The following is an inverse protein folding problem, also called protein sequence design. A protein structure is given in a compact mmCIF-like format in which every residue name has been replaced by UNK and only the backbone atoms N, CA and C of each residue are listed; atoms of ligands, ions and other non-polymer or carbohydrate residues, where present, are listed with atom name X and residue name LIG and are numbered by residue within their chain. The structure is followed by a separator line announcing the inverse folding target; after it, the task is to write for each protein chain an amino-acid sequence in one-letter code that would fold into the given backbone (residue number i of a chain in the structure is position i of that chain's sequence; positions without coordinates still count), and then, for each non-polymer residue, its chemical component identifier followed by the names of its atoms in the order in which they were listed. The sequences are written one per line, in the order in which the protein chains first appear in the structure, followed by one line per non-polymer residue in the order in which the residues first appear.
data_IF_583718519523
#
_entry.id   IF_583718519523
#
_cell.length_a   1.000
_cell.length_b   1.000
_cell.length_c   1.000
_cell.angle_alpha   90.00
_cell.angle_beta   90.00
_cell.angle_gamma   90.00
#
_symmetry.space_group_name_H-M   'P 1'
#
loop_
_entity.id
_entity.type
_entity.pdbx_description
1 polymer ?
#
# COMPACT_ATOMS: atom_id res chain seq x y z
N UNK A 1 10.71 15.90 -4.97
CA UNK A 1 9.72 15.52 -5.27
C UNK A 1 8.49 16.35 -6.35
N UNK A 2 8.16 17.76 -4.99
CA UNK A 2 7.30 18.58 -5.70
C UNK A 2 7.51 18.73 -7.44
N UNK A 3 8.52 19.08 -7.78
CA UNK A 3 8.92 19.42 -9.61
C UNK A 3 8.73 17.99 -10.18
N UNK A 4 8.96 17.34 -9.68
CA UNK A 4 9.29 15.53 -9.98
C UNK A 4 7.49 15.44 -9.87
N UNK A 5 6.79 15.41 -9.69
CA UNK A 5 5.20 15.28 -9.72
C UNK A 5 4.24 16.20 -10.85
N UNK A 6 4.70 17.84 -9.96
CA UNK A 6 3.74 18.60 -10.69
C UNK A 6 4.54 19.07 -12.17
N UNK A 7 5.84 19.12 -12.33
CA UNK A 7 6.68 19.79 -13.38
C UNK A 7 6.83 18.93 -14.71
N UNK A 8 6.63 17.40 -14.10
CA UNK A 8 7.83 16.38 -14.91
C UNK A 8 6.16 15.28 -15.47
N UNK A 9 5.74 15.04 -14.41
CA UNK A 9 4.68 14.04 -14.87
C UNK A 9 5.49 12.30 -13.99
N UNK A 10 5.98 13.19 -13.16
CA UNK A 10 6.81 11.67 -12.45
C UNK A 10 5.64 10.78 -11.70
N UNK A 11 6.44 9.55 -11.11
CA UNK A 11 5.79 8.91 -10.11
C UNK A 11 6.26 8.65 -9.16
N UNK A 12 5.94 8.63 -7.91
CA UNK A 12 6.85 8.16 -6.56
C UNK A 12 5.49 7.08 -5.86
N UNK A 13 6.75 5.83 -5.88
CA UNK A 13 6.38 4.97 -4.55
C UNK A 13 7.27 4.76 -3.06
N UNK A 14 6.51 4.48 -2.39
CA UNK A 14 6.80 4.70 -0.78
C UNK A 14 6.41 3.00 -0.26
N UNK A 15 7.52 2.10 -0.14
CA UNK A 15 7.33 0.56 0.12
C UNK A 15 7.77 1.22 1.98
N UNK A 16 7.17 0.16 2.59
CA UNK A 16 7.09 0.11 4.30
C UNK A 16 7.44 1.32 4.71
N UNK A 17 8.91 1.57 5.48
CA UNK A 17 9.93 3.16 5.47
C UNK A 17 9.37 4.16 4.76
N UNK A 18 9.06 3.73 3.22
CA UNK A 18 8.90 5.18 2.09
C UNK A 18 7.33 5.03 2.02
N UNK A 19 6.14 4.77 2.51
CA UNK A 19 4.91 4.66 2.66
C UNK A 19 4.90 5.45 4.10
N UNK A 20 5.76 4.65 5.19
CA UNK A 20 5.49 5.96 6.10
C UNK A 20 6.14 7.58 6.14
N UNK A 21 7.24 7.84 5.05
CA UNK A 21 7.44 9.18 4.76
C UNK A 21 6.43 10.18 4.09
N UNK A 22 6.09 9.12 2.72
CA UNK A 22 4.78 9.56 2.15
C UNK A 22 3.56 10.27 2.59
N UNK A 23 3.33 9.20 3.77
CA UNK A 23 2.24 9.54 4.47
C UNK A 23 2.41 10.86 5.69
N UNK A 24 3.38 10.77 6.22
CA UNK A 24 3.75 11.91 6.81
C UNK A 24 4.08 13.40 6.34
N UNK A 25 5.05 13.19 5.29
CA UNK A 25 4.47 14.46 4.58
C UNK A 25 3.66 14.82 3.67
N UNK A 26 2.40 14.22 3.79
CA UNK A 26 0.87 14.33 3.10
C UNK A 26 0.88 13.76 1.55
N UNK A 27 2.12 13.30 0.95
CA UNK A 27 1.83 13.01 -0.35
C UNK A 27 0.99 11.99 -0.60
N UNK A 28 0.71 11.03 0.03
CA UNK A 28 -0.64 10.53 0.65
C UNK A 28 -1.31 10.57 1.76
N UNK A 29 -2.34 10.82 1.58
CA UNK A 29 -3.91 11.25 0.85
C UNK A 29 -3.74 12.52 -0.14
N UNK A 30 -3.09 13.21 -0.02
CA UNK A 30 -3.48 14.18 -0.40
C UNK A 30 -3.01 14.86 -2.12
N UNK A 31 -1.59 14.01 -2.49
CA UNK A 31 -0.83 14.75 -3.70
C UNK A 31 0.37 15.02 -3.28
N UNK A 32 0.23 16.02 -2.49
CA UNK A 32 1.39 17.23 -1.91
C UNK A 32 1.70 16.92 -0.92
N UNK A 33 2.84 18.17 -1.09
CA UNK A 33 3.53 18.20 0.87
C UNK A 33 2.93 19.25 1.40
N UNK A 34 1.83 18.88 1.95
CA UNK A 34 0.81 19.92 3.45
C UNK A 34 1.66 19.31 4.20
N UNK A 35 2.21 18.06 5.31
CA UNK A 35 2.36 17.93 6.71
C UNK A 35 0.89 16.78 6.54
N UNK A 36 1.17 16.38 8.06
CA UNK A 36 -0.08 15.67 8.51
C UNK A 36 -0.95 16.81 9.38
N UNK A 37 -2.30 16.41 8.83
CA UNK A 37 -3.16 17.72 9.72
C UNK A 37 -3.41 16.29 10.91
N UNK A 38 -4.58 17.06 11.90
CA UNK A 38 -4.55 16.49 13.59
C UNK A 38 -5.80 15.06 12.65
N UNK A 39 -6.68 15.00 12.17
CA UNK A 39 -7.36 14.44 11.64
C UNK A 39 -6.86 13.84 10.08
N UNK A 40 -6.20 13.83 9.73
CA UNK A 40 -4.90 12.92 8.83
C UNK A 40 -4.74 11.32 8.76
N UNK A 41 -4.89 10.69 7.71
CA UNK A 41 -4.84 9.05 7.80
C UNK A 41 -3.23 9.40 8.18
N UNK A 42 -2.59 8.09 8.71
CA UNK A 42 -1.45 7.98 9.65
C UNK A 42 -1.02 6.03 9.88
N UNK A 43 0.62 6.00 9.57
CA UNK A 43 0.59 4.88 10.29
C UNK A 43 1.11 4.44 11.82
N UNK A 44 0.88 3.83 12.58
CA UNK A 44 1.41 3.82 14.01
C UNK A 44 1.74 2.44 14.33
N UNK A 45 1.83 1.76 15.66
CA UNK A 45 2.63 0.87 16.04
C UNK A 45 1.27 -0.41 15.23
N UNK A 46 1.78 -1.66 15.55
CA UNK A 46 1.19 -2.25 15.50
C UNK A 46 0.68 -2.86 16.42
N UNK A 47 -0.82 -3.54 16.23
CA UNK A 47 -1.20 -4.01 17.80
C UNK A 47 -0.62 -4.86 18.68
N UNK A 48 0.65 -5.78 18.10
CA UNK A 48 0.82 -6.81 18.74
C UNK A 48 2.23 -5.55 19.93
N UNK A 49 2.39 -4.45 19.30
CA UNK A 49 3.10 -3.53 20.04
C UNK A 49 4.59 -4.39 19.55
N UNK A 50 5.00 -4.96 18.72
CA UNK A 50 6.52 -5.08 18.49
C UNK A 50 6.53 -5.47 17.11
N UNK A 51 8.05 -5.60 16.05
CA UNK A 51 7.66 -6.11 15.01
C UNK A 51 7.31 -7.63 14.33
N UNK A 52 6.60 -7.32 13.44
CA UNK A 52 6.35 -8.82 12.58
C UNK A 52 6.97 -8.63 11.76
N UNK A 53 7.48 -9.91 11.22
CA UNK A 53 7.73 -10.91 10.28
C UNK A 53 7.04 -11.75 9.41
N UNK A 54 6.54 -11.70 8.17
CA UNK A 54 5.43 -12.78 8.66
C UNK A 54 5.08 -12.60 6.31
N UNK A 55 4.54 -14.02 5.76
CA UNK A 55 4.40 -13.25 4.71
C UNK A 55 2.52 -13.04 4.75
N UNK A 56 1.85 -11.66 3.82
CA UNK A 56 0.57 -11.16 3.86
C UNK A 56 0.09 -11.59 2.64
N UNK A 57 -1.00 -12.07 2.82
CA UNK A 57 -1.87 -12.01 1.18
C UNK A 57 -2.57 -10.55 0.88
N UNK A 58 -2.49 -9.78 0.22
CA UNK A 58 -2.69 -8.30 -0.33
C UNK A 58 -3.73 -8.52 -1.55
N UNK A 59 -4.99 -8.03 -1.81
CA UNK A 59 -5.86 -7.68 -3.15
C UNK A 59 -5.68 -6.66 -3.49
N UNK A 60 -5.23 -6.34 -4.65
CA UNK A 60 -5.37 -5.31 -5.30
C UNK A 60 -7.01 -4.87 -5.50
N UNK A 61 -7.68 -3.50 -4.80
CA UNK A 61 -9.04 -3.29 -4.50
C UNK A 61 -9.14 -1.97 -5.62
N UNK A 62 -8.22 -1.70 -6.27
CA UNK A 62 -8.84 -0.01 -7.12
C UNK A 62 -7.31 -0.20 -8.07
N UNK A 63 -7.11 0.19 -9.54
CA UNK A 63 -6.25 0.26 -10.44
C UNK A 63 -6.26 1.58 -10.45
N UNK A 64 -6.29 2.47 -9.99
CA UNK A 64 -6.25 4.26 -10.42
C UNK A 64 -5.18 4.44 -10.43
N UNK A 65 -4.06 3.81 -9.60
CA UNK A 65 -2.71 4.20 -9.77
C UNK A 65 -2.18 3.86 -10.94
N UNK A 66 -1.11 4.06 -11.84
CA UNK A 66 -0.23 3.34 -12.87
C UNK A 66 0.88 2.28 -12.14
N UNK A 67 0.92 2.45 -11.25
CA UNK A 67 1.68 1.41 -10.27
C UNK A 67 1.13 0.60 -10.30
N UNK A 68 -0.15 -0.01 -10.81
CA UNK A 68 -0.80 -1.39 -10.41
C UNK A 68 -1.64 -1.60 -12.23
N UNK A 69 -1.42 -1.02 -13.35
CA UNK A 69 -1.78 -1.39 -14.57
C UNK A 69 -1.44 -2.16 -14.95
N UNK A 70 -0.62 -3.16 -14.78
CA UNK A 70 0.27 -4.46 -14.80
C UNK A 70 -0.48 -5.64 -13.79
N UNK A 71 -1.46 -5.16 -12.67
CA UNK A 71 -1.81 -6.11 -11.79
C UNK A 71 -3.28 -6.47 -11.73
N UNK A 72 -3.90 -7.22 -12.03
CA UNK A 72 -5.11 -8.27 -11.84
C UNK A 72 -6.09 -7.00 -10.90
N UNK A 73 -7.23 -6.60 -11.03
CA UNK A 73 -8.37 -6.19 -10.20
C UNK A 73 -8.61 -6.90 -9.22
N UNK A 74 -8.87 -6.95 -8.42
CA UNK A 74 -9.28 -8.18 -7.45
C UNK A 74 -7.88 -9.12 -7.29
N UNK A 75 -6.83 -9.66 -7.77
CA UNK A 75 -6.00 -10.12 -7.89
C UNK A 75 -5.27 -10.31 -6.14
N UNK A 76 -5.23 -11.35 -6.25
CA UNK A 76 -4.17 -11.17 -4.17
C UNK A 76 -2.99 -11.56 -4.50
N UNK A 77 -2.22 -11.19 -4.33
CA UNK A 77 -1.02 -11.28 -4.09
C UNK A 77 -0.15 -11.69 -2.75
N UNK A 78 0.72 -12.53 -2.65
CA UNK A 78 1.83 -12.63 -1.65
C UNK A 78 2.98 -12.04 -1.45
N UNK A 79 3.17 -11.20 -0.56
CA UNK A 79 4.59 -10.19 -0.23
C UNK A 79 4.87 -10.38 1.52
N UNK A 80 6.48 -10.46 1.66
CA UNK A 80 6.54 -10.46 2.84
C UNK A 80 6.28 -9.03 3.44
N UNK A 81 6.03 -8.87 4.84
CA UNK A 81 5.83 -7.75 5.29
C UNK A 81 6.69 -7.89 6.77
N UNK A 82 7.26 -6.24 6.93
CA UNK A 82 8.65 -6.73 8.02
C UNK A 82 8.55 -5.58 8.52
N UNK A 83 7.65 -5.00 9.58
CA UNK A 83 7.73 -3.73 9.78
C UNK A 83 7.20 -3.59 12.11
N UNK A 84 7.38 -2.54 12.64
CA UNK A 84 6.80 -2.71 14.12
C UNK A 84 5.12 -1.45 13.80
N UNK A 85 5.29 -0.74 12.91
CA UNK A 85 4.49 0.84 12.82
C UNK A 85 4.67 0.49 11.05
N UNK A 86 3.39 -0.88 10.92
CA UNK A 86 2.85 -0.50 9.66
C UNK A 86 0.99 -0.35 9.82
N UNK A 87 0.52 -0.18 10.98
CA UNK A 87 -0.93 -0.25 11.21
C UNK A 87 -1.55 1.17 10.54
N UNK A 88 -2.11 1.01 9.52
CA UNK A 88 -2.93 2.31 8.88
C UNK A 88 -3.98 2.49 9.94
N UNK A 89 -4.34 3.43 10.75
CA UNK A 89 -5.48 4.33 11.19
C UNK A 89 -5.66 5.64 10.64
N UNK A 90 -7.20 5.55 10.50
CA UNK A 90 -7.52 7.12 10.14
C UNK A 90 -8.75 7.02 10.69
N UNK A 91 -10.25 8.40 10.93
CA UNK A 91 -10.92 8.44 11.23
C UNK A 91 -11.98 7.77 10.03
N UNK A 92 -13.30 7.48 10.52
CA UNK A 92 -14.15 7.03 9.40
C UNK A 92 -14.09 7.50 8.59
N UNK A 93 -14.70 8.67 8.96
CA UNK A 93 -14.87 9.72 6.93
C UNK A 93 -13.77 9.87 5.67
N UNK A 94 -12.54 9.32 6.62
CA UNK A 94 -10.89 9.94 5.63
C UNK A 94 -11.09 8.06 5.04
N UNK A 95 -11.56 7.07 5.57
CA UNK A 95 -11.79 5.78 5.49
C UNK A 95 -12.93 5.44 4.14
N UNK A 96 -13.73 6.48 4.33
CA UNK A 96 -15.25 6.26 3.51
C UNK A 96 -14.82 7.13 2.33
N UNK A 97 -14.46 8.20 2.34
CA UNK A 97 -13.51 9.00 1.37
C UNK A 97 -12.35 8.80 0.41
N UNK A 98 -11.52 7.50 0.89
CA UNK A 98 -10.52 7.07 0.17
C UNK A 98 -10.72 5.95 -0.56
N UNK A 99 -11.90 5.33 0.13
CA UNK A 99 -12.77 4.09 -0.91
C UNK A 99 -13.48 4.36 -2.19
N UNK A 100 -13.99 5.49 -1.59
CA UNK A 100 -14.93 6.53 -2.87
C UNK A 100 -13.98 6.90 -3.69
N UNK A 101 -12.83 7.79 -3.19
CA UNK A 101 -12.02 8.20 -4.45
C UNK A 101 -11.10 7.02 -5.33
N UNK A 102 -11.36 5.62 -4.86
CA UNK A 102 -10.40 4.74 -5.09
C UNK A 102 -8.93 4.59 -4.98
N UNK A 103 -8.74 5.52 -3.78
CA UNK A 103 -7.34 5.92 -2.92
C UNK A 103 -6.93 4.72 -2.54
N UNK A 104 -7.55 3.89 -1.65
CA UNK A 104 -7.39 2.46 -1.09
C UNK A 104 -7.03 1.26 -2.51
N UNK A 105 -5.73 1.32 -2.68
CA UNK A 105 -5.03 0.52 -3.48
C UNK A 105 -5.16 -1.33 -3.30
N UNK A 106 -4.46 -1.53 -1.94
CA UNK A 106 -4.31 -2.94 -1.28
C UNK A 106 -5.49 -3.16 -0.23
N UNK A 107 -5.81 -3.75 0.07
CA UNK A 107 -5.82 -4.46 1.23
C UNK A 107 -5.02 -5.98 1.84
N UNK A 108 -5.03 -6.24 3.20
CA UNK A 108 -5.26 -7.58 3.38
C UNK A 108 -6.55 -8.33 3.55
N UNK A 109 -5.95 -9.73 3.36
CA UNK A 109 -6.90 -10.51 2.95
C UNK A 109 -6.62 -11.80 3.36
N UNK A 110 -7.71 -12.50 3.83
CA UNK A 110 -7.27 -13.92 4.41
C UNK A 110 -7.16 -15.14 2.87
N UNK A 111 -7.15 -16.10 3.12
CA UNK A 111 -6.59 -17.08 1.75
C UNK A 111 -8.06 -17.63 0.79
N UNK A 112 -9.03 -17.26 1.46
CA UNK A 112 -10.16 -16.26 0.59
C UNK A 112 -10.46 -15.52 -0.30
N UNK A 113 -9.44 -14.63 0.02
CA UNK A 113 -9.38 -12.84 -0.73
C UNK A 113 -10.60 -12.02 -0.43
N UNK A 114 -10.97 -12.59 1.03
CA UNK A 114 -12.12 -11.18 1.94
C UNK A 114 -11.40 -10.60 2.74
N UNK A 115 -11.24 -9.17 2.80
CA UNK A 115 -10.54 -8.46 3.57
C UNK A 115 -11.25 -8.47 4.88
N UNK A 116 -10.66 -8.93 6.14
CA UNK A 116 -10.33 -9.17 7.58
C UNK A 116 -9.88 -8.41 8.18
N UNK A 117 -10.50 -8.59 9.83
CA UNK A 117 -9.41 -7.37 10.89
C UNK A 117 -8.85 -8.67 12.20
N UNK A 118 -9.09 -9.93 11.31
CA UNK A 118 -8.35 -10.93 11.98
C UNK A 118 -6.62 -10.62 11.84
N UNK A 119 -5.91 -11.09 12.87
CA UNK A 119 -4.70 -10.83 13.07
C UNK A 119 -3.88 -11.72 12.40
N UNK A 120 -4.33 -12.49 12.31
CA UNK A 120 -3.43 -13.95 11.57
C UNK A 120 -3.13 -13.03 10.07
N UNK A 121 -3.91 -12.51 9.25
CA UNK A 121 -4.20 -11.58 7.90
C UNK A 121 -4.02 -10.53 8.21
N UNK A 122 -4.61 -9.55 8.51
CA UNK A 122 -4.33 -8.13 9.12
C UNK A 122 -3.44 -8.31 10.14
N UNK A 123 -1.84 -8.22 9.68
CA UNK A 123 -0.78 -8.47 10.79
C UNK A 123 -0.30 -7.18 11.75
N UNK A 124 -0.74 -6.23 11.35
CA UNK A 124 -0.62 -4.88 12.15
C UNK A 124 -1.42 -4.40 12.48
N UNK A 125 -3.29 -5.02 12.13
CA UNK A 125 -4.24 -3.96 12.85
C UNK A 125 -4.81 -2.88 11.98
N UNK A 126 -4.26 -2.86 11.19
CA UNK A 126 -4.72 -1.89 9.98
C UNK A 126 -6.45 -1.24 9.67
N UNK A 127 -7.18 -0.44 9.83
CA UNK A 127 -8.12 -0.06 10.01
C UNK A 127 -9.05 -0.81 8.44
N UNK A 128 -9.75 -1.24 8.06
CA UNK A 128 -10.56 -1.33 6.99
C UNK A 128 -9.44 -2.40 6.36
N UNK A 129 -8.20 -2.95 7.08
CA UNK A 129 -7.50 -4.08 6.36
C UNK A 129 -6.89 -3.15 5.13
N UNK A 130 -6.82 -2.31 5.41
CA UNK A 130 -6.12 -1.06 4.15
C UNK A 130 -4.40 -1.49 4.70
N UNK A 131 -3.97 -1.79 3.46
CA UNK A 131 -2.54 -1.93 3.18
C UNK A 131 -1.34 -1.04 2.14
N UNK A 132 -2.42 -0.67 1.70
CA UNK A 132 -1.65 0.58 0.79
C UNK A 132 -2.83 1.69 -0.03
N UNK A 133 -2.78 2.62 -0.38
CA UNK A 133 -3.31 3.65 -0.87
C UNK A 133 -2.22 4.84 -1.39
N UNK A 134 -3.15 5.35 -2.43
CA UNK A 134 -2.73 6.23 -3.31
C UNK A 134 -2.83 7.76 -3.36
N UNK A 135 -2.24 8.82 -3.65
CA UNK A 135 -2.52 10.17 -4.35
C UNK A 135 -3.92 10.23 -5.24
N UNK A 136 -4.56 11.38 -4.88
CA UNK A 136 -5.65 11.88 -5.59
C UNK A 136 -5.73 11.00 -7.21
N UNK A 137 -4.62 11.49 -7.97
CA UNK A 137 -4.09 10.91 -9.08
C UNK A 137 -3.68 9.73 -9.41
N UNK A 138 -3.58 9.05 -8.34
CA UNK A 138 -2.90 7.78 -8.37
C UNK A 138 -1.54 7.84 -8.26
N UNK A 139 -0.61 8.81 -8.62
CA UNK A 139 0.37 8.78 -9.37
C UNK A 139 1.85 8.70 -8.07
N UNK A 140 1.17 8.95 -7.10
CA UNK A 140 2.36 8.78 -5.55
C UNK A 140 1.61 7.17 -4.70
N UNK A 141 2.44 6.48 -4.87
CA UNK A 141 1.75 4.93 -3.93
C UNK A 141 2.37 4.40 -3.08
N UNK A 142 1.89 4.37 -1.98
CA UNK A 142 2.23 3.70 -0.30
C UNK A 142 1.81 2.41 -0.03
N UNK A 143 2.71 1.98 0.19
CA UNK A 143 2.20 0.19 0.93
C UNK A 143 3.04 -0.28 1.66
N UNK A 144 2.79 -1.24 2.60
CA UNK A 144 3.57 -1.60 3.74
C UNK A 144 3.94 -2.86 2.81
N UNK A 145 3.80 -4.10 2.56
CA UNK A 145 4.18 -5.45 1.99
C UNK A 145 5.18 -4.89 1.15
N UNK A 146 6.28 -5.72 1.32
CA UNK A 146 7.73 -5.72 0.10
C UNK A 146 7.66 -6.17 -0.90
N UNK A 147 6.98 -6.05 -2.31
CA UNK A 147 6.90 -6.35 -3.21
C UNK A 147 8.42 -6.26 -4.29
N UNK A 148 9.12 -5.61 -3.77
CA UNK A 148 10.44 -5.78 -4.16
C UNK A 148 11.79 -6.77 -3.72
N UNK A 149 10.84 -7.34 -2.30
CA UNK A 149 11.66 -8.75 -1.70
C UNK A 149 11.33 -9.90 -3.06
N UNK A 150 11.36 -10.36 -4.22
CA UNK A 150 11.44 -11.52 -4.77
C UNK A 150 12.56 -11.77 -5.36
N UNK A 151 12.57 -12.55 -5.94
CA UNK A 151 13.66 -13.11 -7.01
C UNK A 151 13.48 -14.93 -7.05
N UNK A 152 14.62 -15.59 -8.13
CA UNK A 152 14.34 -16.67 -8.48
C UNK A 152 14.66 -17.72 -7.60
N UNK A 153 15.19 -17.28 -6.41
CA UNK A 153 15.29 -18.30 -5.38
C UNK A 153 14.48 -17.53 -3.69
N UNK A 154 13.68 -16.42 -3.84
CA UNK A 154 13.23 -16.21 -2.68
C UNK A 154 11.66 -16.57 -2.71
N UNK A 155 11.49 -16.90 -1.28
CA UNK A 155 9.90 -17.40 -1.18
C UNK A 155 9.38 -18.67 -1.99
N UNK A 156 10.22 -19.32 -2.82
CA UNK A 156 9.97 -20.63 -3.34
C UNK A 156 8.65 -21.96 -2.98
N UNK A 157 8.97 -21.33 -1.38
CA UNK A 157 8.06 -22.54 -1.34
C UNK A 157 6.65 -22.03 -0.48
N UNK A 158 6.65 -20.59 -1.28
CA UNK A 158 5.55 -20.00 -0.82
C UNK A 158 3.97 -19.93 -1.68
N UNK A 159 2.68 -20.48 -1.64
CA UNK A 159 1.73 -20.39 -2.17
C UNK A 159 1.17 -19.10 -2.50
N UNK A 160 0.98 -19.14 -3.69
CA UNK A 160 0.19 -18.04 -4.47
C UNK A 160 1.09 -17.09 -5.56
N UNK A 161 0.30 -16.28 -5.79
CA UNK A 161 1.14 -15.10 -7.21
C UNK A 161 1.82 -13.93 -6.15
N UNK A 162 3.06 -13.69 -6.59
CA UNK A 162 4.25 -12.66 -5.72
C UNK A 162 4.72 -11.32 -6.30
N UNK A 163 4.27 -11.28 -7.85
CA UNK A 163 4.22 -10.62 -8.71
C UNK A 163 3.26 -9.39 -8.94
N UNK A 164 3.42 -8.35 -8.23
CA UNK A 164 2.51 -7.21 -8.52
C UNK A 164 2.94 -6.71 -9.57
N UNK A 165 3.66 -6.78 -10.34
CA UNK A 165 3.81 -5.98 -11.50
C UNK A 165 3.95 -4.59 -11.42
N UNK A 166 4.53 -3.96 -10.17
CA UNK A 166 4.35 -2.39 -10.26
C UNK A 166 5.71 -2.01 -10.64
N UNK A 167 6.79 -2.67 -10.45
CA UNK A 167 7.87 -1.55 -11.47
C UNK A 167 7.67 -1.67 -13.09
N UNK A 168 7.42 -3.25 -13.09
CA UNK A 168 7.38 -2.74 -14.61
C UNK A 168 6.12 -2.10 -15.29
N UNK A 169 5.03 -1.79 -14.49
CA UNK A 169 3.97 -0.64 -14.24
C UNK A 169 4.31 0.53 -14.38
N UNK A 170 5.40 0.54 -13.11
CA UNK A 170 5.93 1.79 -13.47
C UNK A 170 6.76 2.76 -14.47
N UNK A 171 7.54 1.36 -15.25
CA UNK A 171 8.34 1.79 -16.26
C UNK A 171 7.53 1.69 -17.42
N UNK A 172 6.33 1.38 -18.06
CA UNK A 172 5.63 1.41 -18.92
C UNK A 172 5.00 2.98 -19.26
N UNK A 173 4.34 3.17 -17.45
CA UNK A 173 3.74 4.83 -17.52
C UNK A 173 4.68 5.73 -18.34
N UNK A 174 5.66 5.95 -18.68
CA UNK A 174 6.67 6.36 -19.45
C UNK A 174 7.32 6.18 -21.01
N UNK A 175 6.60 5.35 -21.25
CA UNK A 175 6.91 4.92 -22.85
C UNK A 175 5.71 4.79 -23.37
#
# INVERSE_FOLDING_TARGET
VTKLLNERDGLALGICNGFQALIKLGLVPYGEITGQQPDSPTLTFNTINRHISKMVYTKVVSNKSPWLTGAELGGVYVNPASHGEGRFVAPKEWIDKLFANGQVATQYVDLAGNPTMDEEWNVNGSYASIEGITSPDGRVFGKMAHSERRGTAVAINIYGEQDLKIFESGVKYFK
#
